data_IF_850922672714
#
_entry.id   IF_850922672714
#
_cell.length_a   1.000
_cell.length_b   1.000
_cell.length_c   1.000
_cell.angle_alpha   90.00
_cell.angle_beta   90.00
_cell.angle_gamma   90.00
#
_symmetry.space_group_name_H-M   'P 1'
#
loop_
_entity.id
_entity.type
_entity.pdbx_description
1 polymer ?
#
# COMPACT_ATOMS: atom_id res chain seq x y z
N UNK A 1 -8.66 17.14 -0.56
CA UNK A 1 -10.01 16.21 -0.59
C UNK A 1 -11.15 16.93 -1.44
N UNK A 2 -10.23 18.54 -1.69
CA UNK A 2 -11.75 18.93 -3.15
C UNK A 2 -11.44 18.17 -4.42
N UNK A 3 -10.77 17.99 -4.74
CA UNK A 3 -10.66 16.91 -6.36
C UNK A 3 -10.78 15.67 -5.39
N UNK A 4 -11.17 14.86 -4.39
CA UNK A 4 -11.50 13.91 -4.44
C UNK A 4 -13.26 14.10 -4.39
N UNK A 5 -13.48 14.86 -3.79
CA UNK A 5 -15.37 15.04 -3.79
C UNK A 5 -15.72 15.28 -5.15
N UNK A 6 -14.93 16.18 -6.11
CA UNK A 6 -15.76 16.41 -6.90
C UNK A 6 -15.19 15.42 -7.85
N UNK A 7 -14.08 14.42 -7.71
CA UNK A 7 -13.97 13.08 -8.79
C UNK A 7 -15.48 11.85 -8.10
N UNK A 8 -15.54 12.08 -6.67
CA UNK A 8 -16.74 11.36 -6.65
C UNK A 8 -17.78 11.60 -7.03
N UNK A 9 -18.56 12.96 -6.78
CA UNK A 9 -19.65 13.82 -7.09
C UNK A 9 -19.52 13.05 -8.55
N UNK A 10 -18.94 13.36 -9.68
CA UNK A 10 -18.46 12.90 -11.28
C UNK A 10 -19.05 11.65 -11.30
N UNK A 11 -18.24 10.76 -10.58
CA UNK A 11 -18.48 9.31 -10.58
C UNK A 11 -20.14 9.13 -10.35
N UNK A 12 -20.68 9.40 -8.98
CA UNK A 12 -22.06 8.92 -8.80
C UNK A 12 -23.06 9.40 -10.24
N UNK A 13 -23.00 10.33 -10.33
CA UNK A 13 -23.75 10.10 -12.07
C UNK A 13 -22.94 9.92 -13.28
N UNK A 14 -21.71 9.58 -13.19
CA UNK A 14 -21.20 8.39 -14.62
C UNK A 14 -22.34 6.89 -14.42
N UNK A 15 -21.77 6.74 -12.91
CA UNK A 15 -22.72 5.34 -12.50
C UNK A 15 -24.31 5.13 -12.42
N UNK A 16 -24.93 6.42 -12.28
CA UNK A 16 -26.33 6.71 -12.83
C UNK A 16 -26.46 6.76 -13.83
N UNK A 17 -25.78 7.22 -14.79
CA UNK A 17 -26.27 7.38 -16.15
C UNK A 17 -25.77 5.67 -17.11
N UNK A 18 -24.57 5.27 -16.55
CA UNK A 18 -24.50 3.20 -16.91
C UNK A 18 -25.38 2.68 -16.01
N UNK A 19 -26.47 2.74 -14.98
CA UNK A 19 -27.17 1.73 -14.70
C UNK A 19 -28.54 2.20 -15.13
N UNK A 20 -28.79 3.65 -15.70
CA UNK A 20 -29.90 3.78 -16.73
C UNK A 20 -29.67 3.37 -18.25
N UNK A 21 -28.75 3.52 -18.53
CA UNK A 21 -28.22 3.08 -19.97
C UNK A 21 -28.50 1.43 -20.50
N UNK A 22 -27.59 1.10 -19.54
CA UNK A 22 -27.15 -0.42 -19.67
C UNK A 22 -27.37 -1.51 -18.13
N UNK A 23 -28.40 -1.39 -17.57
CA UNK A 23 -28.43 -1.82 -16.02
C UNK A 23 -30.13 -2.14 -15.78
N UNK A 24 -30.81 -1.36 -16.81
CA UNK A 24 -32.48 -1.22 -17.05
C UNK A 24 -32.50 -0.52 -15.71
N UNK A 25 -32.15 0.99 -15.13
CA UNK A 25 -32.53 1.80 -14.31
C UNK A 25 -32.65 0.72 -13.01
N UNK A 26 -32.03 -0.19 -12.46
CA UNK A 26 -31.98 -1.16 -11.27
C UNK A 26 -31.40 -0.22 -10.42
N UNK A 27 -32.08 0.29 -9.15
CA UNK A 27 -31.74 0.74 -8.22
C UNK A 27 -31.14 -0.05 -7.30
N UNK A 28 -31.25 -1.32 -7.21
CA UNK A 28 -30.31 -2.21 -6.29
C UNK A 28 -28.99 -1.88 -6.42
N UNK A 29 -28.80 -2.40 -8.24
CA UNK A 29 -27.29 -2.31 -8.34
C UNK A 29 -26.84 -0.50 -8.51
N UNK A 30 -27.37 0.15 -8.56
CA UNK A 30 -26.77 1.54 -8.98
C UNK A 30 -26.07 2.05 -6.96
N UNK A 31 -27.00 1.86 -6.24
CA UNK A 31 -27.03 1.32 -4.92
C UNK A 31 -25.70 0.68 -4.20
N UNK A 32 -25.93 -0.22 -5.07
CA UNK A 32 -24.48 -1.40 -4.77
C UNK A 32 -23.57 -0.25 -5.22
N UNK A 33 -23.34 0.34 -6.35
CA UNK A 33 -22.25 1.03 -7.00
C UNK A 33 -21.94 1.98 -6.01
N UNK A 34 -22.73 2.91 -5.08
CA UNK A 34 -22.78 4.07 -4.43
C UNK A 34 -22.22 3.82 -3.26
N UNK A 35 -22.77 2.68 -2.88
CA UNK A 35 -22.22 1.88 -1.56
C UNK A 35 -20.42 1.76 -1.46
N UNK A 36 -20.27 1.21 -2.41
CA UNK A 36 -18.44 1.53 -2.96
C UNK A 36 -17.85 2.38 -2.69
N UNK A 37 -18.33 3.40 -3.36
CA UNK A 37 -17.69 4.89 -3.46
C UNK A 37 -18.00 5.74 -2.12
N UNK A 38 -19.15 5.26 -1.09
CA UNK A 38 -18.85 5.57 0.54
C UNK A 38 -18.26 4.80 1.39
N UNK A 39 -17.48 3.58 1.44
CA UNK A 39 -16.68 2.60 1.81
C UNK A 39 -15.29 3.28 1.28
N UNK A 40 -15.01 3.79 -0.17
CA UNK A 40 -13.77 4.51 -0.21
C UNK A 40 -13.58 5.63 0.38
N UNK A 41 -14.79 6.71 0.69
CA UNK A 41 -14.32 7.83 1.37
C UNK A 41 -13.99 7.60 2.99
N UNK A 42 -15.05 6.65 3.54
CA UNK A 42 -15.09 6.36 4.90
C UNK A 42 -13.42 5.64 5.03
N UNK A 43 -13.08 5.16 4.29
CA UNK A 43 -11.33 4.77 4.84
C UNK A 43 -10.53 5.77 4.46
N UNK A 44 -10.91 6.38 3.45
CA UNK A 44 -9.83 7.85 3.45
C UNK A 44 -9.98 8.35 4.45
N UNK A 45 -11.39 8.53 5.19
CA UNK A 45 -11.36 9.58 6.32
C UNK A 45 -10.97 9.15 7.50
N UNK A 46 -11.20 8.08 7.94
CA UNK A 46 -10.09 7.13 8.85
C UNK A 46 -8.71 7.11 9.01
N UNK A 47 -8.52 6.83 7.61
CA UNK A 47 -6.57 6.57 7.77
C UNK A 47 -6.34 7.94 7.83
N UNK A 48 -7.14 9.70 7.48
CA UNK A 48 -6.45 10.57 7.43
C UNK A 48 -6.42 10.82 9.20
N UNK A 49 -7.70 10.08 9.63
CA UNK A 49 -7.38 10.30 10.98
C UNK A 49 -6.46 9.95 11.95
N UNK A 50 -5.95 8.20 11.45
CA UNK A 50 -5.05 7.85 12.65
C UNK A 50 -3.82 8.34 11.58
N UNK A 51 -3.26 8.58 10.66
CA UNK A 51 -2.04 9.22 10.10
C UNK A 51 -1.74 10.57 9.83
N UNK A 52 -2.54 11.74 10.30
CA UNK A 52 -2.40 13.10 10.28
C UNK A 52 -1.86 13.46 11.27
N UNK A 53 -1.11 14.05 11.54
CA UNK A 53 -0.06 15.26 12.77
C UNK A 53 -1.40 16.37 13.23
N UNK A 54 -2.77 16.10 12.83
CA UNK A 54 -4.04 16.76 13.35
C UNK A 54 -5.03 16.49 14.28
N UNK A 55 -4.43 15.47 14.89
CA UNK A 55 -5.53 14.09 15.32
C UNK A 55 -5.39 13.59 16.34
N UNK A 56 -5.72 13.34 17.19
CA UNK A 56 -5.16 12.72 18.76
C UNK A 56 -4.16 11.70 18.69
N UNK A 57 -4.79 10.12 17.19
CA UNK A 57 -3.73 9.15 17.62
C UNK A 57 -2.56 9.83 17.08
N UNK A 58 -1.75 10.71 16.64
CA UNK A 58 -0.55 10.91 16.36
C UNK A 58 0.14 11.80 17.44
N UNK A 59 -0.60 12.78 17.69
CA UNK A 59 -0.32 13.45 18.93
C UNK A 59 -0.15 12.71 19.98
N UNK A 60 -0.68 11.58 20.21
CA UNK A 60 -0.40 10.60 20.96
C UNK A 60 0.91 9.51 21.26
N UNK A 61 1.45 9.42 20.03
CA UNK A 61 2.85 8.80 20.07
C UNK A 61 3.61 9.83 19.73
N UNK A 62 3.51 10.81 19.63
CA UNK A 62 4.72 12.44 19.62
C UNK A 62 4.67 12.87 21.02
N UNK A 63 3.55 12.82 22.29
CA UNK A 63 3.80 12.69 23.35
C UNK A 63 4.29 11.79 24.02
N UNK A 64 4.28 10.08 23.27
CA UNK A 64 4.84 8.82 24.19
C UNK A 64 6.68 9.16 23.59
N UNK A 65 6.84 10.02 22.51
CA UNK A 65 8.37 10.17 22.25
C UNK A 65 9.14 10.75 23.50
N UNK A 66 8.40 11.94 24.18
CA UNK A 66 9.10 12.55 25.21
C UNK A 66 9.82 11.63 26.50
N UNK A 67 9.34 10.14 26.56
CA UNK A 67 9.40 8.96 27.16
C UNK A 67 10.72 8.01 26.62
N UNK A 68 11.40 8.36 25.51
CA UNK A 68 12.22 7.68 24.09
C UNK A 68 11.99 6.36 23.65
N UNK A 69 12.91 6.54 22.96
CA UNK A 69 12.45 5.51 21.74
C UNK A 69 11.28 4.29 22.18
N UNK A 70 11.61 3.35 22.62
CA UNK A 70 10.81 2.36 23.31
C UNK A 70 9.52 2.65 23.44
N UNK A 71 8.97 3.51 24.50
CA UNK A 71 7.58 3.61 24.46
C UNK A 71 6.86 4.51 23.39
N UNK A 72 7.50 5.16 22.42
CA UNK A 72 7.44 5.64 20.67
C UNK A 72 6.75 4.07 20.39
N UNK A 73 7.23 3.52 20.19
CA UNK A 73 7.30 2.43 19.11
C UNK A 73 6.00 1.31 19.75
N UNK A 74 6.17 1.16 20.86
CA UNK A 74 5.30 0.66 21.72
C UNK A 74 3.40 1.58 21.43
N UNK A 75 3.57 2.49 21.54
CA UNK A 75 2.34 3.69 21.59
C UNK A 75 2.06 3.78 19.70
N UNK A 76 3.05 3.63 18.82
CA UNK A 76 3.14 3.27 17.05
C UNK A 76 2.17 2.11 16.93
N UNK A 77 2.68 0.77 17.52
CA UNK A 77 2.07 -0.15 17.06
C UNK A 77 0.95 -0.53 17.78
N UNK A 78 0.31 -0.12 18.70
CA UNK A 78 -1.35 0.08 19.34
C UNK A 78 -2.00 0.56 18.75
N UNK A 79 -1.57 2.38 18.20
CA UNK A 79 -2.09 3.01 17.05
C UNK A 79 -2.12 2.12 15.91
N UNK A 80 -1.58 1.37 15.35
CA UNK A 80 -1.35 0.72 14.15
C UNK A 80 -2.14 -0.17 14.24
N UNK A 81 -2.38 -0.99 15.30
CA UNK A 81 -3.45 -2.24 15.19
C UNK A 81 -4.58 -2.13 15.22
N UNK A 82 -5.05 -0.63 16.39
CA UNK A 82 -6.22 -0.16 16.20
C UNK A 82 -6.90 0.40 15.33
N UNK A 83 -5.76 1.21 14.22
CA UNK A 83 -6.47 2.13 13.04
C UNK A 83 -7.49 0.84 11.61
N UNK A 84 -6.67 -0.52 12.29
CA UNK A 84 -7.62 -1.48 11.45
C UNK A 84 -8.72 -1.29 11.29
N UNK A 85 -9.46 -1.23 12.63
CA UNK A 85 -10.67 -2.02 13.22
C UNK A 85 -12.00 -1.20 12.23
N UNK A 86 -11.44 0.18 12.35
CA UNK A 86 -13.10 0.54 11.68
C UNK A 86 -12.71 0.60 10.06
N UNK A 87 -12.15 0.58 9.61
CA UNK A 87 -11.74 0.39 7.92
C UNK A 87 -12.14 -1.35 7.82
N UNK A 88 -12.25 -2.11 8.45
CA UNK A 88 -12.27 -3.48 8.58
C UNK A 88 -14.18 -3.53 8.76
N UNK A 89 -14.92 -2.54 9.61
CA UNK A 89 -15.84 -2.53 9.76
C UNK A 89 -16.68 -1.91 9.07
N UNK A 90 -16.21 -0.74 8.15
CA UNK A 90 -16.59 -0.22 6.98
C UNK A 90 -16.66 -1.01 5.48
N UNK A 91 -15.81 -1.83 5.22
CA UNK A 91 -15.59 -2.98 4.42
C UNK A 91 -16.61 -4.17 4.40
N UNK A 92 -17.12 -4.72 5.82
CA UNK A 92 -18.11 -5.53 6.23
C UNK A 92 -19.41 -5.23 5.68
N UNK A 93 -19.59 -3.57 6.42
CA UNK A 93 -21.27 -3.13 6.49
C UNK A 93 -20.98 -3.00 4.73
N UNK A 94 -19.91 -2.17 4.20
CA UNK A 94 -20.45 -1.94 2.95
C UNK A 94 -20.59 -3.14 1.71
N UNK A 95 -19.64 -4.39 1.86
CA UNK A 95 -20.23 -5.41 1.21
C UNK A 95 -21.74 -6.33 1.20
N UNK A 96 -22.10 -6.14 2.57
CA UNK A 96 -23.25 -6.62 3.20
C UNK A 96 -24.29 -5.80 2.60
N UNK A 97 -23.90 -4.79 2.70
CA UNK A 97 -24.57 -3.23 2.41
C UNK A 97 -25.17 -3.09 0.59
N UNK A 98 -24.06 -3.56 -0.11
CA UNK A 98 -24.14 -3.87 -1.49
C UNK A 98 -24.49 -5.01 -2.08
N UNK A 99 -24.10 -6.19 -1.54
CA UNK A 99 -24.91 -7.52 -1.29
C UNK A 99 -26.56 -7.35 -1.40
N UNK A 100 -26.83 -7.03 -0.30
CA UNK A 100 -28.12 -6.58 0.25
C UNK A 100 -29.01 -5.89 -0.82
N UNK A 101 -28.29 -4.40 -1.58
CA UNK A 101 -29.00 -3.67 -1.87
C UNK A 101 -29.12 -4.52 -3.55
N UNK A 102 -28.30 -4.78 -4.28
CA UNK A 102 -28.14 -5.76 -5.43
C UNK A 102 -29.15 -6.70 -5.39
N UNK A 103 -29.14 -7.95 -4.45
CA UNK A 103 -29.77 -8.95 -4.13
C UNK A 103 -31.50 -8.82 -3.82
N UNK A 104 -31.93 -7.28 -3.15
CA UNK A 104 -32.94 -6.81 -3.33
C UNK A 104 -33.38 -6.80 -4.49
N UNK A 105 -34.61 -7.88 -5.06
CA UNK A 105 -35.23 -7.76 -6.57
C UNK A 105 -36.74 -7.13 -5.82
N UNK A 106 -37.11 -6.07 -6.73
CA UNK A 106 -38.74 -6.01 -6.11
C UNK A 106 -39.46 -6.77 -6.48
N UNK A 107 -40.35 -7.70 -5.48
CA UNK A 107 -41.14 -8.92 -5.54
C UNK A 107 -40.61 -9.87 -5.06
N UNK A 108 -39.50 -10.41 -4.60
CA UNK A 108 -38.91 -11.67 -4.00
C UNK A 108 -39.23 -11.09 -2.33
N UNK A 109 -39.23 -12.26 -1.63
CA UNK A 109 -38.93 -12.63 -0.22
C UNK A 109 -37.68 -12.66 -0.01
N UNK A 110 -36.93 -12.88 -0.40
CA UNK A 110 -35.74 -13.57 -0.21
C UNK A 110 -34.40 -12.76 -1.33
N UNK A 111 -33.25 -12.54 -0.64
CA UNK A 111 -32.29 -12.18 -1.61
C UNK A 111 -31.81 -12.77 -2.64
N UNK A 112 -31.70 -12.58 -3.88
CA UNK A 112 -30.82 -13.42 -4.85
C UNK A 112 -29.41 -12.97 -4.57
N UNK A 113 -28.99 -14.52 -4.43
CA UNK A 113 -27.51 -14.82 -4.05
C UNK A 113 -26.37 -14.23 -4.88
N UNK A 114 -26.77 -14.74 -6.40
CA UNK A 114 -26.37 -14.38 -7.45
C UNK A 114 -26.10 -12.75 -7.76
N UNK A 115 -27.01 -12.03 -7.59
CA UNK A 115 -26.94 -10.49 -8.12
C UNK A 115 -26.55 -10.49 -7.01
N UNK A 116 -26.51 -10.43 -5.49
CA UNK A 116 -26.01 -10.15 -4.39
C UNK A 116 -24.41 -10.13 -4.54
N UNK A 117 -23.92 -11.42 -4.61
CA UNK A 117 -22.68 -11.33 -5.05
C UNK A 117 -21.88 -10.73 -5.98
N UNK A 118 -22.66 -10.06 -7.20
CA UNK A 118 -22.68 -9.23 -8.20
C UNK A 118 -22.69 -7.75 -7.35
N UNK A 119 -23.17 -7.62 -6.84
CA UNK A 119 -23.12 -6.40 -5.74
C UNK A 119 -22.37 -5.99 -5.51
N UNK A 120 -21.43 -7.02 -4.68
CA UNK A 120 -20.41 -6.82 -4.32
C UNK A 120 -19.37 -6.45 -4.92
N UNK A 121 -18.92 -7.41 -5.94
CA UNK A 121 -18.69 -7.37 -7.24
C UNK A 121 -18.34 -5.63 -7.79
N UNK A 122 -19.46 -5.12 -8.03
CA UNK A 122 -19.57 -3.55 -8.75
C UNK A 122 -19.26 -2.50 -7.78
N UNK A 123 -19.75 -2.94 -6.34
CA UNK A 123 -18.91 -1.90 -5.09
C UNK A 123 -17.69 -1.80 -5.23
N UNK A 124 -16.93 -2.79 -5.29
CA UNK A 124 -15.83 -2.55 -5.44
C UNK A 124 -15.15 -2.37 -6.53
N UNK A 125 -15.66 -2.80 -8.03
CA UNK A 125 -15.26 -1.78 -9.65
C UNK A 125 -15.67 -0.33 -9.37
N UNK A 126 -16.64 0.15 -8.72
CA UNK A 126 -17.08 1.42 -8.44
C UNK A 126 -15.55 1.74 -7.47
N UNK A 127 -15.05 1.52 -6.18
CA UNK A 127 -14.53 2.24 -5.35
C UNK A 127 -12.94 2.42 -6.12
N UNK A 128 -13.25 1.54 -7.32
CA UNK A 128 -12.12 1.92 -8.17
C UNK A 128 -11.87 2.53 -9.33
N UNK A 129 -13.37 3.18 -9.44
CA UNK A 129 -13.33 4.39 -10.18
C UNK A 129 -13.50 5.26 -10.33
N UNK A 130 -12.40 5.76 -9.18
CA UNK A 130 -11.48 7.19 -8.61
C UNK A 130 -10.31 7.08 -8.38
N UNK A 131 -9.99 5.83 -9.18
CA UNK A 131 -8.26 5.34 -8.92
C UNK A 131 -7.65 6.91 -9.71
N UNK A 132 -7.75 7.02 -10.33
CA UNK A 132 -7.31 8.59 -11.18
C UNK A 132 -6.74 9.62 -10.24
N UNK A 133 -7.69 9.65 -9.34
CA UNK A 133 -7.67 11.01 -8.34
C UNK A 133 -6.78 10.44 -6.77
N UNK A 134 -6.84 8.94 -6.93
CA UNK A 134 -5.90 8.53 -5.36
C UNK A 134 -5.24 8.13 -6.15
N UNK A 135 -4.19 7.69 -6.96
CA UNK A 135 -2.66 7.61 -7.78
C UNK A 135 -2.41 8.96 -7.64
N UNK A 136 -2.94 10.22 -8.75
CA UNK A 136 -2.32 11.66 -8.79
C UNK A 136 -2.29 12.21 -6.90
N UNK A 137 -3.01 11.95 -5.92
CA UNK A 137 -2.77 12.53 -4.30
C UNK A 137 -1.83 11.34 -3.80
N UNK A 138 -1.38 10.49 -4.35
CA UNK A 138 0.09 9.27 -4.09
C UNK A 138 1.20 10.17 -4.34
N UNK A 139 1.42 9.86 -5.96
CA UNK A 139 2.14 10.31 -6.27
C UNK A 139 2.44 12.06 -5.86
N UNK A 140 1.47 12.72 -5.43
CA UNK A 140 2.29 13.54 -4.97
C UNK A 140 3.57 14.02 -3.64
N UNK A 141 2.92 13.10 -2.94
CA UNK A 141 4.01 12.70 -1.65
C UNK A 141 5.67 12.47 -1.40
N UNK A 142 5.88 11.43 -2.62
CA UNK A 142 7.14 11.54 -3.01
C UNK A 142 7.65 12.62 -3.86
N UNK A 143 7.14 13.68 -4.41
CA UNK A 143 7.92 14.90 -5.68
C UNK A 143 7.65 15.62 -4.09
N UNK A 144 6.90 15.95 -3.51
CA UNK A 144 7.28 16.64 -2.10
C UNK A 144 8.05 16.47 -1.61
N UNK A 145 8.29 15.41 -1.32
CA UNK A 145 9.31 15.03 -0.19
C UNK A 145 10.89 15.03 -1.31
N UNK A 146 10.68 14.82 -2.54
CA UNK A 146 12.13 14.78 -3.02
C UNK A 146 12.65 16.56 -3.59
N UNK A 147 11.23 17.14 -3.73
CA UNK A 147 11.43 18.87 -3.78
C UNK A 147 12.00 19.05 -2.23
N UNK A 148 11.68 18.81 -1.20
CA UNK A 148 12.28 19.26 -0.05
C UNK A 148 14.05 18.66 0.16
N UNK A 149 13.95 17.42 0.02
CA UNK A 149 15.50 16.91 0.05
C UNK A 149 16.35 17.99 -1.18
N UNK A 150 15.95 18.40 -2.14
CA UNK A 150 16.65 18.64 -3.03
C UNK A 150 16.77 20.25 -2.33
N UNK A 151 16.07 20.63 -1.80
CA UNK A 151 16.00 22.53 -1.27
C UNK A 151 17.73 22.01 -0.21
N UNK A 152 17.39 21.46 0.75
CA UNK A 152 17.83 21.17 1.88
C UNK A 152 20.07 21.01 0.66
N UNK A 153 19.63 19.74 -0.23
CA UNK A 153 21.26 19.77 -0.53
C UNK A 153 21.62 20.79 -2.17
N UNK A 154 20.54 21.35 -1.72
CA UNK A 154 21.03 23.21 -2.76
C UNK A 154 21.52 24.16 -1.55
N UNK A 155 20.93 24.13 -0.54
CA UNK A 155 21.27 24.74 0.55
C UNK A 155 20.28 26.29 -0.25
N UNK A 156 19.42 26.02 -0.20
CA UNK A 156 18.30 27.01 -0.91
C UNK A 156 17.51 27.94 0.36
N UNK A 157 17.20 28.91 0.74
CA UNK A 157 16.65 29.85 2.10
C UNK A 157 15.66 28.80 2.43
N UNK A 158 15.59 29.50 3.90
CA UNK A 158 14.46 28.42 4.72
C UNK A 158 13.31 28.49 4.39
N UNK A 159 12.61 29.71 3.88
CA UNK A 159 11.40 30.27 3.12
C UNK A 159 11.20 28.45 1.93
N UNK A 160 12.09 28.14 1.47
CA UNK A 160 11.81 26.70 0.42
C UNK A 160 11.24 25.76 1.08
N UNK A 161 12.32 25.43 2.48
CA UNK A 161 11.94 24.14 3.56
C UNK A 161 10.43 24.71 4.26
N UNK A 162 10.15 26.09 4.74
CA UNK A 162 9.36 26.74 5.15
C UNK A 162 7.87 26.18 4.42
N UNK A 163 7.91 25.67 3.24
CA UNK A 163 7.03 25.53 2.11
C UNK A 163 6.87 23.89 2.14
N UNK A 164 8.17 23.30 1.79
CA UNK A 164 7.85 22.11 1.41
C UNK A 164 8.64 20.67 2.85
N UNK A 165 7.72 21.26 3.97
CA UNK A 165 7.94 20.59 4.75
C UNK A 165 6.48 20.16 5.26
N UNK A 166 5.47 21.39 5.34
CA UNK A 166 4.08 21.10 5.58
C UNK A 166 3.55 20.82 4.49
N UNK A 167 4.41 20.09 3.22
CA UNK A 167 3.38 19.62 1.96
C UNK A 167 3.65 18.08 2.13
N UNK A 168 5.23 17.66 2.26
CA UNK A 168 5.92 16.41 2.50
C UNK A 168 4.53 15.81 4.08
N UNK A 169 4.14 16.71 5.12
CA UNK A 169 3.55 15.77 6.09
C UNK A 169 1.96 15.78 5.02
N UNK A 170 1.66 16.44 4.38
CA UNK A 170 0.77 15.95 3.45
C UNK A 170 0.81 14.53 3.02
N UNK A 171 1.68 14.86 2.26
CA UNK A 171 2.20 13.61 1.06
C UNK A 171 2.63 12.66 2.11
N UNK A 172 3.06 12.49 3.22
CA UNK A 172 2.82 11.09 4.15
C UNK A 172 1.47 10.62 4.75
N UNK A 173 0.03 11.44 4.81
CA UNK A 173 -0.94 10.98 4.90
C UNK A 173 -1.58 10.61 4.23
N UNK A 174 -1.17 11.31 2.30
CA UNK A 174 -1.83 10.91 1.34
C UNK A 174 -1.34 9.55 1.41
N UNK A 175 -0.12 9.05 1.28
CA UNK A 175 0.41 7.66 0.84
C UNK A 175 -0.25 6.76 1.86
N UNK A 176 -0.42 6.93 3.24
CA UNK A 176 -1.32 6.18 4.10
C UNK A 176 -2.83 5.62 3.76
N UNK A 177 -3.33 6.67 3.03
CA UNK A 177 -4.60 7.06 2.42
C UNK A 177 -4.52 5.78 1.04
N UNK A 178 -3.98 5.97 0.49
CA UNK A 178 -3.35 5.60 -0.91
C UNK A 178 -3.66 3.85 -0.43
N UNK A 179 -2.50 3.56 0.55
CA UNK A 179 -2.16 2.08 0.92
C UNK A 179 -3.75 1.40 1.62
N UNK A 180 -4.57 2.31 2.42
CA UNK A 180 -6.09 2.02 3.02
C UNK A 180 -6.77 1.47 1.69
N UNK A 181 -7.21 2.51 0.58
CA UNK A 181 -7.61 2.36 -0.27
C UNK A 181 -7.63 1.32 -1.12
N UNK A 182 -6.26 0.91 -1.48
CA UNK A 182 -5.47 -0.56 -1.93
C UNK A 182 -5.87 -1.92 -1.30
N UNK A 183 -5.77 -1.28 0.00
CA UNK A 183 -6.04 -2.72 0.88
C UNK A 183 -7.61 -2.92 1.21
N UNK A 184 -8.42 -2.22 0.84
CA UNK A 184 -10.17 -1.77 1.11
C UNK A 184 -10.97 -2.31 -0.26
N UNK A 185 -10.08 -1.66 -1.31
CA UNK A 185 -10.93 -2.49 -2.65
C UNK A 185 -9.91 -3.83 -2.70
N UNK A 186 -8.87 -4.09 -2.81
CA UNK A 186 -8.18 -5.55 -2.23
C UNK A 186 -9.41 -6.44 -1.71
N UNK A 187 -9.76 -6.12 -0.73
CA UNK A 187 -10.83 -6.91 0.22
C UNK A 187 -12.04 -7.43 -0.70
N UNK A 188 -12.85 -5.82 -1.03
CA UNK A 188 -13.86 -6.03 -1.66
C UNK A 188 -13.97 -7.11 -2.97
N UNK A 189 -12.58 -6.79 -3.78
CA UNK A 189 -12.39 -7.62 -4.61
C UNK A 189 -12.42 -9.36 -4.48
N UNK A 190 -11.26 -9.59 -3.88
CA UNK A 190 -11.33 -10.84 -3.04
C UNK A 190 -12.39 -11.34 -2.68
N UNK A 191 -13.58 -10.82 -2.06
CA UNK A 191 -14.52 -11.53 -2.05
C UNK A 191 -15.51 -11.98 -3.47
N UNK A 192 -15.89 -10.70 -4.16
CA UNK A 192 -16.23 -10.97 -5.49
C UNK A 192 -15.43 -12.13 -6.40
N UNK A 193 -13.75 -12.49 -6.83
CA UNK A 193 -13.23 -13.11 -6.75
C UNK A 193 -13.25 -14.72 -6.16
N UNK A 194 -13.68 -14.78 -4.99
CA UNK A 194 -14.20 -15.96 -4.56
C UNK A 194 -15.41 -16.55 -4.72
N UNK A 195 -16.05 -15.61 -4.85
CA UNK A 195 -17.80 -16.03 -5.63
C UNK A 195 -17.05 -16.61 -6.94
N UNK A 196 -16.39 -15.82 -8.01
CA UNK A 196 -16.18 -16.21 -9.59
C UNK A 196 -15.34 -17.46 -9.53
N UNK A 197 -14.47 -17.97 -8.40
CA UNK A 197 -13.54 -18.99 -7.79
C UNK A 197 -14.59 -20.22 -7.92
N UNK A 198 -15.53 -20.11 -6.84
CA UNK A 198 -16.33 -21.01 -6.51
C UNK A 198 -17.85 -21.25 -7.72
N UNK A 199 -17.77 -20.63 -8.57
CA UNK A 199 -18.19 -20.88 -10.36
C UNK A 199 -17.57 -21.68 -11.02
N UNK A 200 -16.27 -20.95 -11.08
CA UNK A 200 -15.17 -22.01 -11.41
C UNK A 200 -15.10 -23.27 -11.86
N UNK A 201 -14.88 -23.85 -10.52
CA UNK A 201 -14.55 -24.83 -10.08
C UNK A 201 -15.98 -25.43 -10.28
N UNK A 202 -17.08 -25.26 -9.50
CA UNK A 202 -18.04 -25.91 -9.89
C UNK A 202 -18.33 -26.54 -10.90
N UNK A 203 -18.10 -25.79 -11.93
CA UNK A 203 -18.24 -25.46 -13.40
C UNK A 203 -17.16 -26.58 -13.79
N UNK A 204 -16.14 -26.78 -13.35
CA UNK A 204 -15.11 -27.51 -13.83
C UNK A 204 -14.98 -28.79 -13.51
N UNK A 205 -15.80 -29.12 -11.96
CA UNK A 205 -16.04 -30.29 -11.20
C UNK A 205 -17.43 -30.88 -11.88
N UNK A 206 -18.11 -30.53 -12.80
CA UNK A 206 -19.38 -31.11 -13.35
C UNK A 206 -20.58 -31.06 -12.03
N UNK A 207 -20.07 -30.33 -11.21
CA UNK A 207 -21.23 -30.19 -10.35
C UNK A 207 -22.22 -28.60 -9.95
N UNK A 208 -23.07 -29.12 -9.35
CA UNK A 208 -23.92 -27.32 -9.27
C UNK A 208 -23.28 -26.89 -8.71
N UNK A 209 -23.32 -25.12 -8.52
CA UNK A 209 -22.47 -24.12 -7.76
C UNK A 209 -22.78 -24.23 -6.01
N UNK A 210 -24.02 -24.39 -5.79
CA UNK A 210 -24.42 -25.11 -4.28
C UNK A 210 -23.89 -26.55 -3.61
N UNK A 211 -23.99 -27.61 -4.44
CA UNK A 211 -23.00 -28.70 -4.19
C UNK A 211 -21.59 -28.22 -3.84
N UNK A 212 -21.10 -27.31 -5.08
CA UNK A 212 -19.63 -26.93 -4.52
C UNK A 212 -19.09 -26.42 -3.53
N UNK A 213 -20.44 -24.90 -2.94
CA UNK A 213 -20.07 -24.20 -2.06
C UNK A 213 -19.87 -24.96 -1.03
N UNK A 214 -20.92 -26.27 -0.42
CA UNK A 214 -20.92 -26.87 0.43
C UNK A 214 -19.87 -27.62 1.40
N UNK A 215 -18.78 -27.73 -0.08
CA UNK A 215 -17.65 -28.31 0.18
C UNK A 215 -16.71 -27.55 0.87
N UNK A 216 -17.14 -26.11 0.83
CA UNK A 216 -16.24 -25.48 1.93
C UNK A 216 -17.00 -24.70 2.94
N UNK A 217 -17.74 -25.88 3.39
CA UNK A 217 -17.87 -25.20 4.96
C UNK A 217 -17.49 -25.31 6.13
N UNK A 218 -17.78 -24.09 6.99
CA UNK A 218 -16.51 -23.92 8.10
C UNK A 218 -16.27 -25.33 9.27
N UNK A 219 -17.59 -26.16 8.87
CA UNK A 219 -17.78 -27.85 9.45
C UNK A 219 -16.48 -28.55 8.78
N UNK A 220 -16.21 -28.87 8.00
CA UNK A 220 -14.88 -29.24 6.74
C UNK A 220 -13.76 -28.80 7.62
N UNK A 221 -12.74 -30.23 8.29
CA UNK A 221 -11.65 -29.85 8.88
C UNK A 221 -10.81 -29.06 7.19
N UNK A 222 -10.87 -29.32 6.61
CA UNK A 222 -9.84 -29.34 5.50
C UNK A 222 -10.31 -27.87 5.11
N UNK A 223 -10.99 -26.91 5.48
CA UNK A 223 -11.39 -25.83 5.06
C UNK A 223 -10.98 -24.81 6.62
N UNK A 224 -10.94 -25.05 7.59
CA UNK A 224 -10.41 -24.53 8.80
C UNK A 224 -9.20 -24.52 8.92
N UNK A 225 -8.22 -25.77 7.95
CA UNK A 225 -6.81 -25.99 7.84
C UNK A 225 -6.33 -24.70 7.14
N UNK A 226 -6.95 -25.14 5.72
CA UNK A 226 -6.82 -23.53 5.04
C UNK A 226 -6.96 -22.43 5.35
N UNK A 227 -8.00 -22.24 6.06
CA UNK A 227 -8.47 -20.40 6.58
C UNK A 227 -6.98 -20.22 7.59
N UNK A 228 -6.17 -21.04 8.46
CA UNK A 228 -5.58 -20.95 9.42
C UNK A 228 -4.15 -20.55 8.73
N UNK A 229 -3.70 -21.50 7.88
CA UNK A 229 -2.74 -21.36 6.87
C UNK A 229 -2.64 -20.09 6.53
N UNK A 230 -3.57 -19.79 5.57
CA UNK A 230 -4.08 -18.35 5.34
C UNK A 230 -3.85 -17.12 6.22
N UNK A 231 -4.11 -17.76 7.01
CA UNK A 231 -4.27 -16.37 8.25
C UNK A 231 -2.91 -15.66 8.90
N UNK A 232 -1.85 -17.00 8.73
CA UNK A 232 -0.55 -17.09 9.24
C UNK A 232 0.70 -16.34 7.97
N UNK A 233 -0.28 -17.20 6.85
CA UNK A 233 0.82 -16.33 5.76
C UNK A 233 1.36 -14.97 5.37
N UNK A 234 0.21 -14.08 5.83
CA UNK A 234 0.58 -12.60 6.45
C UNK A 234 1.79 -11.99 6.83
N UNK A 235 1.73 -12.84 8.24
CA UNK A 235 3.00 -12.75 9.04
C UNK A 235 3.95 -13.16 8.67
N UNK A 236 3.95 -14.40 7.92
CA UNK A 236 5.21 -15.29 7.84
C UNK A 236 6.07 -14.45 6.20
N UNK A 237 5.24 -14.24 5.41
CA UNK A 237 6.11 -13.18 4.71
C UNK A 237 5.81 -11.72 5.26
N UNK A 238 5.14 -10.83 5.93
CA UNK A 238 6.23 -10.19 6.62
C UNK A 238 6.95 -9.91 7.30
N UNK A 239 7.57 -11.44 8.44
CA UNK A 239 8.79 -11.64 8.74
C UNK A 239 10.02 -11.21 7.65
N UNK A 240 9.45 -12.56 6.77
CA UNK A 240 10.65 -12.57 5.40
C UNK A 240 11.05 -10.86 4.74
N UNK A 241 10.24 -9.95 4.35
CA UNK A 241 10.14 -8.81 4.77
C UNK A 241 11.18 -7.98 5.54
N UNK A 242 10.49 -7.99 6.44
CA UNK A 242 11.43 -7.08 7.65
C UNK A 242 13.14 -7.38 8.10
N UNK A 243 13.28 -8.51 7.59
CA UNK A 243 14.04 -9.20 7.78
C UNK A 243 15.13 -8.73 5.82
N UNK A 244 15.11 -9.00 5.54
CA UNK A 244 15.27 -8.46 4.33
C UNK A 244 15.82 -6.95 4.41
N UNK A 245 14.89 -5.90 4.68
CA UNK A 245 14.86 -4.68 4.85
C UNK A 245 16.16 -4.27 5.94
N UNK A 246 15.80 -5.05 7.19
CA UNK A 246 17.18 -5.37 8.32
C UNK A 246 18.53 -5.09 8.05
N UNK A 247 18.57 -6.40 7.09
CA UNK A 247 19.74 -6.52 6.77
C UNK A 247 20.52 -5.53 5.95
N UNK A 248 19.65 -4.89 4.63
CA UNK A 248 20.29 -4.00 3.92
C UNK A 248 20.44 -2.91 4.65
N UNK A 249 19.17 -2.30 5.44
CA UNK A 249 19.51 -1.26 6.58
C UNK A 249 20.83 -1.39 7.41
N UNK A 250 21.13 -2.50 7.86
CA UNK A 250 22.39 -2.29 8.24
C UNK A 250 23.56 -2.31 7.77
N UNK A 251 23.93 -2.70 6.70
CA UNK A 251 24.95 -2.56 5.62
C UNK A 251 24.92 -1.02 4.99
N UNK A 252 23.83 -0.41 4.92
CA UNK A 252 23.68 1.07 4.52
C UNK A 252 24.54 1.64 5.93
N UNK A 253 24.27 1.31 6.83
CA UNK A 253 24.52 2.10 8.70
C UNK A 253 26.19 1.99 8.15
N UNK A 254 26.45 0.63 8.04
CA UNK A 254 27.70 0.52 8.29
C UNK A 254 29.28 1.20 6.93
N UNK A 255 28.40 1.37 6.22
CA UNK A 255 28.95 1.91 4.85
C UNK A 255 29.08 3.67 5.33
N UNK A 256 27.94 3.83 5.70
CA UNK A 256 28.04 5.52 6.10
C UNK A 256 28.67 6.03 7.53
N UNK A 257 28.97 4.76 8.81
CA UNK A 257 29.84 4.94 9.22
C UNK A 257 31.39 4.73 8.72
N UNK A 258 31.65 4.10 7.88
CA UNK A 258 32.70 3.77 6.89
C UNK A 258 33.06 5.66 6.64
N UNK A 259 32.49 5.75 5.82
CA UNK A 259 32.58 7.02 4.62
C UNK A 259 32.64 8.11 6.01
N UNK A 260 32.14 8.14 6.70
CA UNK A 260 32.72 9.44 8.04
C UNK A 260 34.03 9.22 8.93
N UNK A 261 34.13 7.71 8.70
CA UNK A 261 35.48 7.42 9.74
C UNK A 261 36.62 7.33 8.45
N UNK A 262 36.57 7.55 7.26
CA UNK A 262 37.78 7.00 6.37
C UNK A 262 37.95 8.50 5.15
N UNK A 263 36.32 8.75 4.83
CA UNK A 263 36.64 9.65 4.29
C UNK A 263 36.76 11.28 4.41
N UNK A 264 38.26 12.03 4.42
CA UNK A 264 38.23 13.30 5.09
C UNK A 264 37.28 14.07 4.73
N UNK A 265 37.14 14.83 5.50
CA UNK A 265 35.95 16.29 5.10
C UNK A 265 34.35 15.90 5.04
N UNK A 266 34.32 14.79 4.58
CA UNK A 266 32.64 14.46 5.06
C UNK A 266 31.81 14.40 6.19
N UNK A 267 32.64 14.39 7.44
CA UNK A 267 31.66 14.88 8.67
C UNK A 267 31.73 16.70 8.56
N UNK A 268 32.83 17.13 7.58
CA UNK A 268 32.72 18.72 7.93
C UNK A 268 31.56 19.71 6.44
N UNK A 269 30.96 18.42 5.98
CA UNK A 269 29.78 18.86 4.95
C UNK A 269 30.68 18.96 3.58
N UNK A 270 32.06 19.00 3.47
CA UNK A 270 33.03 19.77 2.38
C UNK A 270 32.53 18.13 1.11
N UNK A 271 31.68 18.73 0.37
CA UNK A 271 31.21 18.22 -0.60
C UNK A 271 32.35 17.59 -2.00
N UNK A 272 33.15 18.75 -1.77
CA UNK A 272 34.54 18.49 -2.70
C UNK A 272 35.57 17.52 -2.20
N UNK A 273 35.60 17.11 -0.87
CA UNK A 273 36.44 16.66 -0.45
C UNK A 273 35.64 14.94 -0.50
N UNK A 274 34.46 15.27 -0.13
CA UNK A 274 33.95 13.69 0.29
C UNK A 274 34.05 12.96 -1.44
N UNK A 275 33.60 13.74 -2.58
CA UNK A 275 33.61 13.24 -3.66
C UNK A 275 34.97 12.98 -4.41
N UNK A 276 36.06 13.39 -4.16
CA UNK A 276 37.28 13.02 -4.58
C UNK A 276 37.35 11.54 -4.62
N UNK A 277 37.37 10.49 -3.83
CA UNK A 277 37.60 9.29 -3.78
C UNK A 277 37.04 8.61 -4.94
N UNK A 278 35.19 8.91 -5.19
CA UNK A 278 34.63 8.42 -6.03
C UNK A 278 35.11 8.76 -7.33
N UNK A 279 35.55 9.77 -7.78
CA UNK A 279 35.59 9.98 -8.97
C UNK A 279 37.02 9.25 -9.60
N UNK A 280 37.92 8.95 -8.40
CA UNK A 280 39.04 8.44 -8.60
C UNK A 280 38.97 7.04 -9.25
N UNK A 281 37.80 6.49 -8.95
CA UNK A 281 37.69 4.88 -8.98
C UNK A 281 36.50 5.04 -10.17
N UNK A 282 36.16 5.97 -10.99
CA UNK A 282 35.45 6.01 -12.31
C UNK A 282 35.99 6.03 -13.84
N UNK A 283 37.57 6.67 -13.31
CA UNK A 283 38.62 6.47 -14.33
C UNK A 283 39.07 5.01 -14.61
N UNK A 284 39.01 4.18 -13.42
CA UNK A 284 40.14 3.06 -13.69
C UNK A 284 39.47 1.93 -14.04
N UNK A 285 37.94 1.95 -14.10
CA UNK A 285 37.01 0.50 -14.93
C UNK A 285 36.50 0.96 -15.91
N UNK A 286 37.08 2.60 -16.79
CA UNK A 286 36.61 2.61 -18.02
C UNK A 286 37.72 2.33 -19.07
N UNK A 287 38.65 2.15 -18.68
CA UNK A 287 40.07 2.25 -19.70
C UNK A 287 40.13 0.48 -20.26
N UNK A 288 39.53 -0.14 -21.55
CA UNK A 288 40.12 -1.33 -22.41
C UNK A 288 41.72 -1.55 -22.15
N UNK A 289 42.74 -0.29 -22.05
CA UNK A 289 44.13 -0.70 -21.85
C UNK A 289 44.64 -1.38 -20.77
N UNK A 290 43.83 -1.13 -19.35
CA UNK A 290 44.51 -1.82 -18.18
C UNK A 290 44.00 -3.61 -18.42
N UNK A 291 43.49 -4.25 -19.07
CA UNK A 291 42.98 -5.72 -19.15
C UNK A 291 44.05 -6.46 -19.64
N UNK A 292 44.86 -5.73 -20.09
CA UNK A 292 45.75 -6.21 -21.63
C UNK A 292 46.96 -6.53 -20.75
N UNK A 293 47.86 -6.17 -19.52
CA UNK A 293 49.31 -5.96 -19.34
C UNK A 293 49.50 -6.72 -18.05
N UNK A 294 48.43 -7.42 -17.52
CA UNK A 294 48.35 -8.62 -16.14
C UNK A 294 48.37 -9.81 -16.70
N UNK A 295 48.23 -10.44 -17.99
CA UNK A 295 48.40 -11.65 -18.52
C UNK A 295 49.72 -11.75 -19.57
N UNK A 296 50.65 -11.51 -18.79
CA UNK A 296 52.25 -12.34 -19.36
C UNK A 296 53.38 -11.76 -18.07
N UNK A 297 53.55 -12.94 -17.61
CA UNK A 297 55.15 -12.75 -16.59
C UNK A 297 54.42 -13.60 -15.41
N UNK A 298 55.47 -14.99 -15.05
CA UNK A 298 56.39 -15.61 -15.67
C UNK A 298 56.61 -16.84 -14.65
N UNK A 299 56.55 -17.84 -15.06
CA UNK A 299 56.70 -19.31 -14.66
C UNK A 299 58.75 -18.99 -13.92
N UNK A 300 59.21 -19.31 -12.94
CA UNK A 300 60.09 -19.78 -12.65
C UNK A 300 60.44 -20.61 -11.70
N UNK A 301 61.29 -21.42 -11.84
CA UNK A 301 60.88 -22.70 -10.90
C UNK A 301 62.59 -22.33 -9.72
N UNK A 302 62.78 -23.43 -8.78
CA UNK A 302 63.46 -23.89 -7.94
C UNK A 302 63.86 -22.76 -6.89
N UNK A 303 63.27 -23.35 -5.89
CA UNK A 303 63.92 -22.99 -4.46
C UNK A 303 63.63 -24.46 -3.31
N UNK A 304 64.05 -25.83 -3.49
CA UNK A 304 64.29 -26.74 -2.83
C UNK A 304 65.51 -26.68 -1.83
N UNK A 305 65.05 -26.78 -0.60
CA UNK A 305 66.10 -26.68 0.99
C UNK A 305 64.94 -26.55 2.04
#
# INVERSE_FOLDING_TARGET
YQGLAATTAVGVIGLYLLDYFFMNANAGIFVATVVGLLVMILIVVVTDYYTSAKYGPVHHIAESASAGAGPTVIAGLAVGLESAWIPGLVIVAGSLGAYAAAGWYAGTAHLDIYIGLYGIGLAAASMLSVTGMIISIDAFGPITDNAGGIAEMAKLPEQARAITDPLDAVGNTTKAITKGYAIGSAVLAALALFAAYTFAAANSWGQSWTSFTDLLDLSQPLVVVGLVIGAILPFFFTSFLMNAVGIAAEKMVFEIRRQFREISGAARGDREAALRPVRGHRHGHGDPAARRSGAHRGRDPARGR
#
